data_IF_884172359738
#
_entry.id   IF_884172359738
#
_cell.length_a   1.000
_cell.length_b   1.000
_cell.length_c   1.000
_cell.angle_alpha   90.00
_cell.angle_beta   90.00
_cell.angle_gamma   90.00
#
_symmetry.space_group_name_H-M   'P 1'
#
loop_
_entity.id
_entity.type
_entity.pdbx_description
1 polymer ?
#
# COMPACT_ATOMS: atom_id res chain seq x y z
N UNK A 1 6.82 -16.04 -17.33
CA UNK A 1 7.40 -14.32 -18.20
C UNK A 1 6.26 -13.52 -18.48
N UNK A 2 7.32 -12.04 -18.57
CA UNK A 2 6.72 -10.79 -18.67
C UNK A 2 6.76 -10.99 -20.15
N UNK A 3 5.22 -9.98 -20.75
CA UNK A 3 5.10 -10.21 -22.28
C UNK A 3 6.38 -8.74 -22.13
N UNK A 4 7.02 -8.51 -23.30
CA UNK A 4 7.61 -7.94 -23.53
C UNK A 4 7.89 -6.32 -23.51
N UNK A 5 6.38 -5.90 -23.67
CA UNK A 5 5.59 -4.18 -23.61
C UNK A 5 5.55 -4.19 -22.11
N UNK A 6 5.82 -5.10 -21.38
CA UNK A 6 5.89 -4.81 -20.05
C UNK A 6 7.05 -4.63 -19.10
N UNK A 7 8.09 -5.40 -20.43
CA UNK A 7 9.35 -4.82 -19.65
C UNK A 7 9.81 -4.00 -20.02
N UNK A 8 9.74 -3.43 -21.43
CA UNK A 8 9.91 -2.37 -22.18
C UNK A 8 9.54 -0.70 -20.98
N UNK A 9 8.06 -0.79 -20.63
CA UNK A 9 7.59 0.31 -19.79
C UNK A 9 8.36 0.26 -18.44
N UNK A 10 9.01 -0.93 -18.08
CA UNK A 10 9.60 -0.68 -16.76
C UNK A 10 10.78 -0.36 -17.18
N UNK A 11 11.59 -0.21 -18.30
CA UNK A 11 12.75 0.25 -18.29
C UNK A 11 12.64 2.13 -18.76
N UNK A 12 11.44 2.60 -19.29
CA UNK A 12 11.43 3.48 -20.10
C UNK A 12 10.61 4.19 -18.35
N UNK A 13 10.06 3.55 -17.54
CA UNK A 13 9.65 4.66 -15.95
C UNK A 13 11.44 4.86 -15.44
N UNK A 14 11.99 4.09 -15.48
CA UNK A 14 13.32 4.46 -14.44
C UNK A 14 13.96 5.64 -15.50
N UNK A 15 14.04 5.82 -16.83
CA UNK A 15 14.52 6.76 -17.36
C UNK A 15 13.78 8.20 -17.50
N UNK A 16 12.29 8.25 -17.01
CA UNK A 16 11.72 9.33 -16.95
C UNK A 16 11.96 10.62 -16.42
N UNK A 17 12.16 11.81 -16.96
CA UNK A 17 12.80 12.75 -17.26
C UNK A 17 11.40 14.37 -16.77
N UNK A 18 10.41 14.11 -17.47
CA UNK A 18 9.74 14.54 -17.41
C UNK A 18 8.18 14.63 -16.58
N UNK A 19 7.47 15.69 -16.03
CA UNK A 19 5.87 15.09 -15.37
C UNK A 19 5.25 14.44 -16.30
N UNK A 20 5.10 15.05 -17.43
CA UNK A 20 4.04 14.72 -18.77
C UNK A 20 4.50 13.36 -18.89
N UNK A 21 5.85 13.16 -19.21
CA UNK A 21 6.42 11.41 -19.45
C UNK A 21 5.66 10.71 -18.46
N UNK A 22 6.41 10.99 -16.81
CA UNK A 22 5.77 10.17 -15.99
C UNK A 22 4.25 9.77 -15.93
N UNK A 23 3.31 10.71 -15.97
CA UNK A 23 1.54 10.60 -16.01
C UNK A 23 1.58 9.46 -17.18
N UNK A 24 2.28 9.57 -18.47
CA UNK A 24 1.95 8.93 -19.46
C UNK A 24 2.53 7.48 -19.42
N UNK A 25 3.63 6.89 -18.64
CA UNK A 25 4.04 5.59 -18.03
C UNK A 25 3.23 5.24 -16.83
N UNK A 26 2.27 6.14 -16.14
CA UNK A 26 1.26 5.75 -15.22
C UNK A 26 -0.02 5.67 -15.67
N UNK A 27 -0.64 5.76 -16.50
CA UNK A 27 -1.48 5.81 -17.24
C UNK A 27 -1.20 4.66 -18.33
N UNK A 28 -0.67 4.52 -18.88
CA UNK A 28 0.26 3.13 -19.50
C UNK A 28 0.05 1.76 -18.82
N UNK A 29 1.34 2.13 -17.64
CA UNK A 29 1.44 0.68 -16.74
C UNK A 29 -0.43 0.28 -16.47
N UNK A 30 -1.29 1.21 -16.20
CA UNK A 30 -2.46 0.84 -15.78
C UNK A 30 -3.31 0.11 -17.10
N UNK A 31 -3.22 0.26 -18.23
CA UNK A 31 -3.93 -0.51 -18.91
C UNK A 31 -2.62 -1.47 -19.47
N UNK A 32 -1.54 -1.79 -19.69
CA UNK A 32 -1.04 -3.11 -19.82
C UNK A 32 -1.28 -3.93 -18.66
N UNK A 33 -1.76 -3.57 -17.61
CA UNK A 33 -2.14 -4.44 -16.34
C UNK A 33 -3.37 -4.97 -16.63
N UNK A 34 -4.22 -4.35 -17.12
CA UNK A 34 -5.60 -4.47 -17.48
C UNK A 34 -5.28 -5.66 -18.91
N UNK A 35 -4.73 -5.38 -19.66
CA UNK A 35 -4.22 -6.33 -20.70
C UNK A 35 -3.88 -7.51 -20.72
N UNK A 36 -3.07 -7.13 -19.87
CA UNK A 36 -2.15 -8.61 -19.11
C UNK A 36 -2.94 -9.62 -18.42
N UNK A 37 -3.55 -9.27 -17.78
CA UNK A 37 -5.43 -9.48 -16.41
C UNK A 37 -6.17 -10.30 -17.46
N UNK A 38 -6.79 -9.75 -18.72
CA UNK A 38 -7.17 -10.58 -19.80
C UNK A 38 -6.88 -11.40 -20.08
N UNK A 39 -5.65 -11.56 -20.62
CA UNK A 39 -5.01 -12.60 -21.32
C UNK A 39 -4.38 -13.45 -20.52
N UNK A 40 -5.07 -13.84 -19.18
CA UNK A 40 -4.82 -14.70 -17.87
C UNK A 40 -3.52 -14.61 -17.60
N UNK A 41 -2.86 -13.31 -17.35
CA UNK A 41 -1.53 -13.58 -16.76
C UNK A 41 -1.76 -13.73 -15.30
N UNK A 42 -0.18 -14.10 -14.34
CA UNK A 42 -0.48 -14.62 -13.30
C UNK A 42 -0.55 -12.89 -12.34
N UNK A 43 -1.84 -13.06 -11.48
CA UNK A 43 -2.02 -11.87 -10.81
C UNK A 43 -0.61 -11.41 -9.99
N UNK A 44 -0.08 -12.56 -9.20
CA UNK A 44 0.55 -12.03 -8.38
C UNK A 44 2.13 -11.75 -9.04
N UNK A 45 2.48 -12.02 -10.41
CA UNK A 45 3.73 -11.46 -11.25
C UNK A 45 3.10 -10.17 -11.76
N UNK A 46 2.04 -10.33 -12.29
CA UNK A 46 1.77 -8.73 -12.54
C UNK A 46 1.72 -7.40 -11.75
N UNK A 47 0.79 -8.27 -9.98
CA UNK A 47 1.26 -7.40 -9.00
C UNK A 47 2.52 -6.82 -8.80
N UNK A 48 3.52 -7.25 -8.36
CA UNK A 48 5.12 -6.95 -8.36
C UNK A 48 5.58 -6.58 -9.23
N UNK A 49 5.07 -6.53 -11.09
CA UNK A 49 5.68 -5.66 -11.75
C UNK A 49 5.14 -4.41 -11.60
N UNK A 50 3.89 -4.58 -11.56
CA UNK A 50 2.98 -2.94 -11.52
C UNK A 50 3.42 -2.25 -10.44
N UNK A 51 3.84 -2.75 -9.11
CA UNK A 51 4.70 -2.29 -8.01
C UNK A 51 6.21 -1.70 -8.41
N UNK A 52 6.74 -2.35 -9.33
CA UNK A 52 8.07 -2.00 -9.72
C UNK A 52 7.96 -0.98 -10.51
N UNK A 53 6.85 -0.73 -11.16
CA UNK A 53 6.82 0.04 -12.39
C UNK A 53 6.34 1.30 -11.99
N UNK A 54 5.88 1.59 -11.01
CA UNK A 54 5.10 2.75 -10.32
C UNK A 54 6.42 2.93 -9.37
N UNK A 55 7.01 2.17 -8.73
CA UNK A 55 8.53 3.09 -7.86
C UNK A 55 9.66 3.33 -8.70
N UNK A 56 9.33 2.40 -9.87
CA UNK A 56 10.63 3.27 -11.15
C UNK A 56 10.21 4.58 -10.95
N UNK A 57 8.80 5.14 -11.87
CA UNK A 57 8.25 6.29 -12.10
C UNK A 57 8.61 7.45 -10.33
N UNK A 58 8.23 7.17 -9.35
CA UNK A 58 8.52 7.55 -8.34
C UNK A 58 9.93 7.57 -7.71
N UNK A 59 11.11 7.31 -8.32
CA UNK A 59 12.28 7.05 -7.98
C UNK A 59 13.07 7.95 -9.46
N UNK A 60 12.08 8.30 -9.96
CA UNK A 60 13.11 8.61 -11.70
C UNK A 60 13.08 10.24 -11.46
N UNK A 61 14.17 10.72 -12.27
CA UNK A 61 14.05 12.64 -12.25
C UNK A 61 13.02 12.90 -12.11
N UNK A 62 12.03 12.62 -12.66
CA UNK A 62 11.02 13.59 -13.36
C UNK A 62 9.58 12.85 -11.88
N UNK A 63 9.65 12.43 -10.89
CA UNK A 63 8.96 11.96 -9.99
C UNK A 63 8.99 11.55 -8.35
N UNK A 64 10.63 11.49 -7.91
CA UNK A 64 11.14 11.28 -7.07
C UNK A 64 10.87 12.21 -6.24
N UNK A 65 11.05 13.33 -6.48
CA UNK A 65 11.14 14.71 -5.74
C UNK A 65 9.92 15.70 -6.36
N UNK A 66 8.56 15.67 -5.78
CA UNK A 66 8.01 16.61 -6.48
C UNK A 66 8.38 17.51 -6.58
N UNK A 67 7.96 18.33 -7.93
CA UNK A 67 8.87 19.25 -7.96
C UNK A 67 7.65 20.77 -8.67
N UNK A 68 7.42 22.12 -8.22
CA UNK A 68 6.76 23.03 -8.90
C UNK A 68 7.42 23.74 -9.91
N UNK A 69 6.99 23.58 -11.01
CA UNK A 69 8.27 24.64 -12.30
C UNK A 69 9.60 24.77 -11.90
N UNK A 70 9.97 23.17 -11.62
CA UNK A 70 11.54 22.59 -11.17
C UNK A 70 12.17 23.01 -9.96
N UNK A 71 11.30 23.30 -8.79
CA UNK A 71 11.77 23.55 -7.63
C UNK A 71 11.03 22.51 -6.91
N UNK A 72 12.11 21.96 -5.77
CA UNK A 72 11.44 20.22 -4.91
C UNK A 72 10.48 21.32 -4.14
N UNK A 73 9.57 20.59 -4.16
CA UNK A 73 8.22 20.70 -3.23
C UNK A 73 8.33 20.30 -1.55
N UNK A 74 9.34 19.13 -1.72
CA UNK A 74 10.03 18.35 -0.63
C UNK A 74 11.20 18.06 -0.19
N UNK A 75 11.47 18.54 1.03
CA UNK A 75 13.02 18.27 1.06
C UNK A 75 13.39 16.88 1.13
N UNK A 76 14.10 16.68 0.21
CA UNK A 76 14.80 15.45 -0.18
C UNK A 76 13.77 14.57 -0.44
N UNK A 77 15.12 12.92 -0.78
CA UNK A 77 13.83 11.97 -1.41
C UNK A 77 12.84 11.36 -0.67
N UNK A 78 11.69 11.01 -1.17
CA UNK A 78 10.57 10.71 -0.52
C UNK A 78 10.22 8.94 -0.87
N UNK A 79 10.21 8.06 -0.36
CA UNK A 79 10.07 6.05 -0.14
C UNK A 79 8.74 6.43 0.07
N UNK A 80 8.51 5.32 -0.70
CA UNK A 80 6.77 4.70 -0.82
C UNK A 80 6.82 3.42 0.18
N UNK A 81 5.81 4.08 1.01
CA UNK A 81 5.52 2.94 2.29
C UNK A 81 4.51 2.09 2.02
N UNK A 82 4.46 0.90 2.86
CA UNK A 82 2.69 0.21 3.00
C UNK A 82 3.07 -0.90 1.50
N UNK A 83 2.07 -1.11 0.98
CA UNK A 83 2.45 -2.27 0.11
C UNK A 83 3.07 -1.72 -0.98
N UNK A 84 3.75 -0.86 -1.09
CA UNK A 84 4.31 -0.63 -2.56
C UNK A 84 5.87 -1.05 -1.86
N UNK A 85 6.28 -0.04 -0.69
CA UNK A 85 6.98 -0.87 0.41
C UNK A 85 7.74 -2.04 0.04
N UNK A 86 6.78 -3.27 0.33
CA UNK A 86 6.12 -4.64 0.26
C UNK A 86 6.68 -5.25 -0.95
N UNK A 87 6.44 -4.52 -2.16
CA UNK A 87 6.53 -4.60 -3.29
C UNK A 87 5.27 -5.37 -3.70
N UNK A 88 4.05 -4.92 -3.22
CA UNK A 88 2.56 -5.46 -2.95
C UNK A 88 2.16 -4.35 -3.38
N UNK A 89 1.66 -3.60 -4.25
CA UNK A 89 1.22 -2.14 -4.68
C UNK A 89 0.60 -2.84 -5.64
N UNK A 90 -0.46 -2.62 -5.72
CA UNK A 90 -1.81 -2.51 -6.42
C UNK A 90 -2.41 -1.28 -7.27
N UNK A 91 -3.20 -1.25 -8.14
CA UNK A 91 -3.99 0.17 -8.32
C UNK A 91 -5.08 0.58 -7.42
N UNK A 92 -5.13 -0.05 -6.44
CA UNK A 92 -6.34 -0.04 -5.27
C UNK A 92 -5.59 0.45 -4.22
N UNK A 93 -4.38 0.13 -4.03
CA UNK A 93 -3.37 0.33 -3.10
C UNK A 93 -3.76 1.90 -2.69
N UNK A 94 -3.45 2.00 -1.35
CA UNK A 94 -3.20 3.63 -1.09
C UNK A 94 -1.61 3.92 -1.16
N UNK A 95 -0.89 5.23 -1.53
CA UNK A 95 -0.22 5.63 -1.84
C UNK A 95 0.28 6.32 -0.31
N UNK A 96 1.29 5.54 0.25
CA UNK A 96 2.13 6.55 1.77
C UNK A 96 3.99 6.48 1.29
N UNK A 97 3.31 7.78 1.24
CA UNK A 97 4.94 8.87 1.14
C UNK A 97 5.88 8.77 2.80
N UNK A 98 6.89 7.85 2.45
CA UNK A 98 7.55 8.29 4.11
C UNK A 98 8.71 9.37 3.85
N UNK A 99 8.50 10.14 4.51
CA UNK A 99 9.40 11.27 4.36
C UNK A 99 10.46 11.13 5.45
N UNK A 100 11.72 11.85 5.14
CA UNK A 100 12.68 11.73 6.18
C UNK A 100 12.15 12.13 7.63
N UNK A 101 12.66 11.79 8.77
CA UNK A 101 12.64 11.81 10.17
C UNK A 101 12.88 13.31 10.67
N UNK A 102 13.24 14.46 9.73
CA UNK A 102 13.82 15.32 10.00
C UNK A 102 12.96 16.71 9.20
N UNK A 103 12.28 16.00 8.46
CA UNK A 103 11.56 16.88 7.07
C UNK A 103 10.13 17.70 8.54
N UNK A 104 10.26 18.80 8.65
CA UNK A 104 8.91 19.42 9.16
C UNK A 104 7.50 18.96 9.16
N UNK A 105 6.77 18.96 9.67
CA UNK A 105 5.30 18.17 9.45
C UNK A 105 4.54 18.74 8.52
N UNK A 106 3.76 17.79 8.13
CA UNK A 106 2.91 18.81 7.26
C UNK A 106 1.99 20.29 7.00
N UNK A 107 2.10 20.56 8.56
CA UNK A 107 1.77 22.46 8.19
C UNK A 107 2.93 23.41 8.11
N UNK A 108 3.86 22.77 8.87
CA UNK A 108 5.39 23.36 8.33
C UNK A 108 5.96 23.55 7.35
N UNK A 109 5.58 22.31 5.97
CA UNK A 109 6.03 21.93 4.70
C UNK A 109 4.86 23.04 4.13
N UNK A 110 3.85 22.79 4.37
CA UNK A 110 2.67 23.74 4.34
C UNK A 110 3.18 25.46 4.00
N UNK A 111 3.49 25.40 5.39
CA UNK A 111 3.79 27.09 5.96
C UNK A 111 4.83 27.06 4.98
N UNK A 112 6.31 26.76 4.51
CA UNK A 112 7.28 26.81 4.11
C UNK A 112 7.58 27.17 2.91
N UNK A 113 6.76 26.55 2.00
CA UNK A 113 5.85 26.22 0.67
C UNK A 113 4.99 27.80 0.49
N UNK A 114 4.36 28.50 1.72
CA UNK A 114 4.16 29.39 1.28
C UNK A 114 4.75 30.68 1.45
N UNK A 115 6.27 30.57 2.28
CA UNK A 115 7.20 31.34 3.15
C UNK A 115 8.33 31.64 2.03
N UNK A 116 8.30 30.62 1.05
CA UNK A 116 9.43 30.52 -0.05
C UNK A 116 9.75 32.18 -0.62
N UNK A 117 10.85 32.54 -0.58
CA UNK A 117 11.23 33.87 -1.24
C UNK A 117 10.49 34.27 -2.17
N UNK A 118 9.83 35.17 -2.47
CA UNK A 118 9.46 35.24 -3.86
C UNK A 118 10.58 35.78 -4.82
N UNK A 119 11.96 36.23 -4.36
CA UNK A 119 12.83 36.41 -5.15
C UNK A 119 13.74 35.03 -6.09
N UNK A 120 13.46 34.03 -5.14
CA UNK A 120 14.24 32.66 -5.38
C UNK A 120 12.73 31.37 -6.44
N UNK A 121 11.92 32.26 -6.31
CA UNK A 121 11.00 31.90 -7.40
C UNK A 121 11.36 32.15 -8.49
N UNK A 122 11.40 33.56 -8.65
CA UNK A 122 11.19 34.74 -9.68
C UNK A 122 12.38 34.25 -10.79
N UNK A 123 13.81 33.91 -10.23
CA UNK A 123 14.59 33.50 -10.90
C UNK A 123 14.50 31.96 -11.36
N UNK A 124 13.73 31.27 -11.04
CA UNK A 124 13.29 29.86 -11.65
C UNK A 124 12.42 29.82 -12.68
N UNK A 125 11.59 30.22 -12.02
CA UNK A 125 9.79 30.68 -12.46
C UNK A 125 9.17 31.75 -12.38
N UNK A 126 9.37 32.84 -13.18
CA UNK A 126 8.72 33.83 -13.29
C UNK A 126 7.37 34.20 -12.75
N UNK A 127 6.43 32.95 -13.44
CA UNK A 127 5.06 33.06 -13.78
C UNK A 127 4.61 32.44 -12.04
N UNK A 128 5.22 31.87 -11.26
CA UNK A 128 4.77 31.44 -10.35
C UNK A 128 5.16 33.07 -8.93
N UNK A 129 5.53 33.72 -9.25
CA UNK A 129 5.89 34.55 -8.29
C UNK A 129 4.63 35.75 -8.44
N UNK A 130 3.83 35.74 -9.14
CA UNK A 130 2.44 36.47 -9.85
C UNK A 130 1.29 35.76 -9.04
N UNK A 131 1.32 34.48 -8.75
CA UNK A 131 0.49 33.76 -8.23
C UNK A 131 0.50 34.22 -6.55
N UNK A 132 -0.79 34.41 -5.89
CA UNK A 132 -1.19 34.67 -4.69
C UNK A 132 -0.88 33.61 -3.95
N UNK A 133 -0.27 32.98 -2.59
CA UNK A 133 0.17 32.14 -1.66
C UNK A 133 -0.87 31.10 -1.62
N UNK A 134 -2.05 31.37 -1.28
CA UNK A 134 -3.06 30.24 -1.12
C UNK A 134 -3.53 29.68 -2.99
N UNK A 135 -3.34 30.48 -3.87
CA UNK A 135 -2.98 29.49 -5.29
C UNK A 135 -2.14 28.88 -5.22
N UNK A 136 -1.11 29.21 -5.34
CA UNK A 136 -0.10 28.65 -4.72
C UNK A 136 -0.10 26.56 -4.17
N UNK A 137 -0.74 27.30 -3.21
CA UNK A 137 -0.62 26.02 -2.48
C UNK A 137 -1.92 25.00 -3.25
N UNK A 138 -2.88 25.40 -4.03
CA UNK A 138 -3.84 24.47 -4.07
C UNK A 138 -3.23 24.11 -5.59
N UNK A 139 -2.14 24.73 -6.21
CA UNK A 139 -1.44 24.27 -7.61
C UNK A 139 -0.49 23.48 -6.97
N UNK A 140 -0.16 23.16 -5.64
CA UNK A 140 1.10 22.24 -5.45
C UNK A 140 0.27 21.05 -4.74
N UNK A 141 -1.00 21.06 -3.91
CA UNK A 141 -1.77 20.33 -3.42
C UNK A 141 -2.35 19.34 -5.20
N UNK A 142 -2.84 19.93 -6.05
CA UNK A 142 -3.34 19.85 -7.25
C UNK A 142 -2.21 18.83 -8.24
N UNK A 143 -1.05 19.38 -8.06
CA UNK A 143 -0.16 18.59 -8.62
C UNK A 143 0.27 16.89 -7.93
N UNK A 144 0.21 17.25 -6.73
CA UNK A 144 0.53 16.00 -5.67
C UNK A 144 -0.62 15.33 -6.81
N UNK A 145 -1.73 15.50 -6.23
CA UNK A 145 -2.90 14.79 -5.98
C UNK A 145 -2.77 13.99 -7.69
N UNK A 146 -2.52 15.12 -8.38
CA UNK A 146 -2.80 14.24 -10.02
C UNK A 146 -1.84 13.65 -10.14
N UNK A 147 -0.30 13.60 -10.15
CA UNK A 147 0.64 12.28 -10.37
C UNK A 147 0.22 11.50 -9.41
N UNK A 148 -0.03 11.01 -8.11
CA UNK A 148 -0.53 10.13 -7.67
C UNK A 148 -1.64 9.77 -7.40
N UNK A 149 -2.98 10.10 -7.83
CA UNK A 149 -3.94 9.91 -8.49
C UNK A 149 -3.94 8.77 -9.70
N UNK A 150 -2.84 9.08 -10.15
CA UNK A 150 -2.72 8.35 -11.61
C UNK A 150 -2.13 7.20 -11.37
N UNK A 151 -1.36 6.77 -10.52
CA UNK A 151 -0.56 5.94 -9.73
C UNK A 151 -1.76 4.62 -8.94
N UNK A 152 -2.68 5.29 -8.23
CA UNK A 152 -4.05 4.56 -7.94
C UNK A 152 -4.46 4.75 -8.93
N UNK A 153 -5.40 3.78 -9.20
CA UNK A 153 -6.64 3.71 -10.48
C UNK A 153 -7.81 4.78 -10.11
N UNK A 154 -8.00 5.72 -10.98
CA UNK A 154 -9.12 6.64 -9.93
C UNK A 154 -10.61 6.58 -11.15
N UNK A 155 -11.08 4.85 -11.58
CA UNK A 155 -12.09 4.73 -11.83
C UNK A 155 -12.80 4.02 -10.62
N UNK A 156 -12.26 4.59 -9.85
CA UNK A 156 -13.39 4.78 -8.58
C UNK A 156 -14.30 5.77 -8.74
N UNK A 157 -15.63 5.50 -9.63
CA UNK A 157 -16.89 6.58 -9.05
C UNK A 157 -17.34 6.80 -7.75
N UNK A 158 -16.44 6.17 -7.04
CA UNK A 158 -17.11 6.88 -5.50
C UNK A 158 -17.02 8.57 -5.74
N UNK A 159 -18.08 9.39 -4.90
CA UNK A 159 -17.90 10.50 -4.76
C UNK A 159 -16.46 11.18 -3.94
N UNK A 160 -16.68 12.30 -3.77
CA UNK A 160 -15.23 12.92 -4.08
C UNK A 160 -15.17 12.92 -2.62
N UNK A 161 -15.25 12.47 -1.47
CA UNK A 161 -15.27 12.02 -0.27
C UNK A 161 -14.14 11.19 0.53
N UNK A 162 -13.55 10.68 -0.38
CA UNK A 162 -12.61 9.53 -0.17
C UNK A 162 -11.01 9.57 -1.04
N UNK A 163 -11.15 10.92 -1.56
CA UNK A 163 -10.07 10.97 -2.28
C UNK A 163 -8.80 11.41 -1.47
N UNK A 164 -9.35 12.27 -0.21
CA UNK A 164 -8.08 12.57 0.56
C UNK A 164 -7.46 11.20 1.49
N UNK A 165 -7.89 10.03 1.57
CA UNK A 165 -7.41 8.92 1.62
C UNK A 165 -6.39 8.01 0.95
N UNK A 166 -6.27 8.75 -0.51
CA UNK A 166 -5.85 8.23 -1.36
C UNK A 166 -3.88 8.40 -1.27
N UNK A 167 -3.59 9.10 -0.67
CA UNK A 167 -2.07 9.71 -0.52
C UNK A 167 -2.09 10.04 0.49
N UNK A 168 -0.96 9.52 1.56
CA UNK A 168 -0.65 9.55 3.31
C UNK A 168 1.04 9.91 2.93
N UNK A 169 0.90 11.38 3.90
CA UNK A 169 2.55 11.61 4.04
C UNK A 169 2.64 11.51 5.41
N UNK A 170 3.79 10.46 5.90
CA UNK A 170 3.89 10.22 6.90
C UNK A 170 5.66 10.40 7.25
N UNK A 171 6.06 11.37 8.18
CA UNK A 171 7.66 11.06 8.48
C UNK A 171 8.09 9.28 9.00
N UNK A 172 9.21 9.09 8.65
CA UNK A 172 9.98 7.91 8.66
C UNK A 172 9.93 7.98 10.62
N UNK A 173 9.47 6.65 11.14
CA UNK A 173 9.20 6.65 12.62
C UNK A 173 10.80 5.78 13.03
N UNK A 174 10.83 6.47 14.03
CA UNK A 174 12.08 5.84 14.85
C UNK A 174 11.15 4.76 15.64
N UNK A 175 11.91 4.13 16.17
CA UNK A 175 11.79 2.30 17.13
C UNK A 175 10.70 3.30 18.33
N UNK A 176 11.08 4.52 19.04
CA UNK A 176 10.30 4.74 19.87
C UNK A 176 8.86 5.31 19.55
N UNK A 177 8.55 5.71 18.42
CA UNK A 177 6.91 5.75 17.97
C UNK A 177 6.17 4.98 17.36
N UNK A 178 7.02 4.05 16.78
CA UNK A 178 6.56 2.89 16.46
C UNK A 178 6.34 2.15 17.91
N UNK A 179 6.72 2.01 18.90
CA UNK A 179 6.34 1.30 19.99
C UNK A 179 5.31 1.94 20.69
N UNK A 180 4.65 3.28 20.81
CA UNK A 180 4.00 3.45 21.27
C UNK A 180 2.44 2.62 20.95
N UNK A 181 1.97 2.35 21.88
CA UNK A 181 0.31 1.72 21.80
C UNK A 181 -0.74 1.97 21.06
N UNK A 182 -0.95 3.31 20.71
CA UNK A 182 -1.80 4.05 19.83
C UNK A 182 -1.46 4.12 18.61
N UNK A 183 -0.17 4.16 18.46
CA UNK A 183 0.12 4.43 16.85
C UNK A 183 0.23 3.30 15.93
N UNK A 184 -0.33 2.58 15.84
CA UNK A 184 -0.82 1.56 15.04
C UNK A 184 0.06 1.61 13.42
N UNK A 185 -0.16 3.09 12.45
CA UNK A 185 -0.09 3.86 11.58
C UNK A 185 1.86 3.59 11.52
N UNK A 186 2.18 3.84 12.63
CA UNK A 186 3.46 4.55 12.77
C UNK A 186 4.34 2.66 12.95
N UNK A 187 3.89 2.02 13.63
CA UNK A 187 4.10 0.88 13.34
C UNK A 187 4.41 -0.27 12.47
N UNK A 188 3.00 0.07 11.54
CA UNK A 188 3.15 -0.36 9.77
C UNK A 188 4.33 -0.05 8.99
N UNK A 189 4.65 1.54 9.17
CA UNK A 189 5.29 1.83 8.28
C UNK A 189 6.56 1.29 8.82
N UNK A 190 7.11 1.18 10.18
CA UNK A 190 8.24 0.73 10.53
C UNK A 190 8.32 -0.49 10.14
N UNK A 191 7.63 -1.35 10.46
CA UNK A 191 7.84 -2.60 9.89
C UNK A 191 7.97 -3.23 8.55
N UNK A 192 7.37 -2.20 7.81
CA UNK A 192 6.65 -2.13 6.33
C UNK A 192 8.87 -1.25 5.38
N UNK A 193 9.13 -0.55 6.21
CA UNK A 193 10.19 -0.15 5.48
C UNK A 193 11.35 -1.01 5.04
N UNK A 194 11.92 -0.73 3.54
CA UNK A 194 12.67 -1.41 2.72
C UNK A 194 14.28 -1.15 3.40
N UNK A 195 14.40 -1.21 4.68
CA UNK A 195 15.72 -1.16 5.12
C UNK A 195 16.85 -2.53 5.25
N UNK A 196 15.76 -3.47 4.72
CA UNK A 196 16.29 -5.22 4.27
C UNK A 196 17.35 -5.37 6.05
N UNK A 197 16.74 -4.83 6.92
CA UNK A 197 16.63 -5.54 8.34
C UNK A 197 15.46 -5.52 9.22
N UNK A 198 15.91 -6.56 10.06
CA UNK A 198 14.73 -7.65 10.92
C UNK A 198 13.91 -6.99 11.47
N UNK A 199 12.69 -6.89 11.87
CA UNK A 199 12.14 -6.26 12.64
C UNK A 199 12.30 -5.88 14.10
N UNK A 200 12.55 -5.27 15.20
CA UNK A 200 12.78 -5.16 16.41
C UNK A 200 12.11 -5.96 17.17
N UNK A 201 12.78 -7.62 17.58
CA UNK A 201 11.90 -7.98 18.28
C UNK A 201 11.15 -7.36 19.81
N UNK A 202 10.94 -6.34 20.27
CA UNK A 202 10.22 -5.53 21.37
C UNK A 202 8.93 -5.39 20.47
N UNK A 203 8.76 -4.94 19.55
CA UNK A 203 7.60 -4.82 18.70
C UNK A 203 6.55 -5.91 18.57
N UNK A 204 7.05 -7.40 18.69
CA UNK A 204 6.18 -8.43 18.34
C UNK A 204 4.95 -8.46 19.48
N UNK A 205 4.82 -7.76 20.67
CA UNK A 205 3.65 -8.21 21.48
C UNK A 205 2.64 -6.83 20.37
N UNK A 206 3.40 -5.86 20.08
CA UNK A 206 2.16 -5.14 19.75
C UNK A 206 1.87 -5.72 18.37
N UNK A 207 2.75 -6.09 17.42
CA UNK A 207 2.46 -6.08 16.31
C UNK A 207 1.65 -7.45 16.01
N UNK A 208 1.30 -8.62 17.49
CA UNK A 208 0.26 -10.03 17.09
C UNK A 208 -0.78 -9.08 17.98
N UNK A 209 -0.91 -7.76 18.38
CA UNK A 209 -2.25 -7.41 19.07
C UNK A 209 -2.49 -6.77 17.64
N UNK A 210 -1.28 -5.79 16.79
CA UNK A 210 -1.92 -5.06 15.36
C UNK A 210 -3.05 -6.31 14.44
N UNK A 211 -2.22 -8.21 14.47
CA UNK A 211 -3.22 -8.84 13.74
C UNK A 211 -4.00 -9.35 14.73
N UNK A 212 -4.10 -9.73 15.84
CA UNK A 212 -5.41 -9.99 16.27
C UNK A 212 -6.69 -8.90 15.62
N UNK A 213 -6.65 -7.43 16.16
CA UNK A 213 -7.52 -6.92 16.01
C UNK A 213 -7.65 -6.65 14.33
N UNK A 214 -6.93 -7.10 13.35
CA UNK A 214 -7.11 -7.13 12.14
C UNK A 214 -8.12 -8.21 11.85
N UNK A 215 -8.54 -9.63 12.72
CA UNK A 215 -8.86 -10.37 12.37
C UNK A 215 -10.40 -10.25 11.54
N UNK A 216 -10.48 -10.83 10.36
CA UNK A 216 -11.20 -10.74 9.57
C UNK A 216 -13.36 -10.98 10.72
N UNK A 217 -13.97 -10.15 10.02
CA UNK A 217 -15.06 -10.04 10.75
C UNK A 217 -16.28 -11.49 10.43
N UNK A 218 -16.96 -12.03 11.38
CA UNK A 218 -17.27 -13.34 11.54
C UNK A 218 -18.92 -12.91 10.03
N UNK A 219 -18.46 -13.74 8.91
CA UNK A 219 -19.55 -13.58 8.22
C UNK A 219 -20.89 -14.23 9.10
N UNK A 220 -22.07 -13.41 9.19
CA UNK A 220 -23.22 -13.71 9.90
C UNK A 220 -24.06 -14.68 8.33
N UNK A 221 -24.52 -15.73 9.27
CA UNK A 221 -25.52 -16.37 8.08
C UNK A 221 -26.47 -16.35 9.03
N UNK A 222 -27.56 -16.65 8.06
CA UNK A 222 -28.81 -15.72 7.96
C UNK A 222 -29.94 -17.43 7.09
N UNK A 223 -30.31 -18.14 7.30
CA UNK A 223 -30.88 -19.69 7.65
C UNK A 223 -29.97 -20.87 6.67
N UNK A 224 -28.61 -20.78 7.31
CA UNK A 224 -27.69 -21.30 6.86
C UNK A 224 -26.71 -20.79 5.49
N UNK A 225 -27.53 -19.85 4.81
CA UNK A 225 -26.22 -19.03 3.73
C UNK A 225 -25.74 -17.76 4.52
N UNK A 226 -24.75 -17.16 3.79
CA UNK A 226 -24.08 -15.94 4.23
C UNK A 226 -25.65 -15.10 4.12
N UNK A 227 -25.11 -14.07 4.99
CA UNK A 227 -26.13 -13.20 5.07
C UNK A 227 -26.03 -12.01 3.64
N UNK A 228 -26.66 -12.04 2.99
CA UNK A 228 -26.58 -11.24 1.71
C UNK A 228 -26.33 -9.98 1.74
N UNK A 229 -26.47 -8.84 2.26
CA UNK A 229 -26.68 -7.94 2.82
C UNK A 229 -24.87 -7.92 3.80
N UNK A 230 -24.29 -8.63 4.08
CA UNK A 230 -23.22 -8.33 4.37
C UNK A 230 -22.11 -7.89 3.50
N UNK A 231 -21.44 -6.85 4.11
CA UNK A 231 -20.26 -5.90 3.78
C UNK A 231 -19.29 -6.99 3.35
N UNK A 232 -18.97 -7.08 1.78
CA UNK A 232 -17.37 -7.28 1.50
C UNK A 232 -16.17 -6.29 1.36
N UNK A 233 -15.56 -6.66 2.36
CA UNK A 233 -14.09 -5.84 1.80
C UNK A 233 -13.00 -6.74 1.52
N UNK A 234 -12.26 -7.20 0.42
CA UNK A 234 -11.40 -8.13 0.25
C UNK A 234 -9.89 -7.40 0.84
N UNK A 235 -9.93 -6.34 1.22
CA UNK A 235 -8.81 -5.80 1.65
C UNK A 235 -8.75 -5.83 2.91
N UNK A 236 -9.62 -5.55 4.02
CA UNK A 236 -9.74 -5.61 4.99
C UNK A 236 -9.91 -6.55 5.55
N UNK A 237 -10.65 -7.64 5.03
CA UNK A 237 -11.03 -8.99 5.38
C UNK A 237 -10.32 -10.36 5.26
N UNK A 238 -8.87 -9.90 4.01
CA UNK A 238 -8.09 -11.02 3.48
C UNK A 238 -7.08 -10.45 3.66
N UNK A 239 -6.56 -9.09 2.66
CA UNK A 239 -5.41 -8.73 2.77
C UNK A 239 -4.66 -8.40 3.53
N UNK A 240 -5.33 -7.42 4.61
CA UNK A 240 -4.83 -6.63 5.47
C UNK A 240 -4.39 -7.81 6.81
N UNK A 241 -5.10 -8.57 7.39
CA UNK A 241 -5.33 -9.62 8.28
C UNK A 241 -3.78 -10.69 8.01
N UNK A 242 -3.28 -10.90 6.64
CA UNK A 242 -2.34 -11.48 5.92
C UNK A 242 -1.38 -11.03 6.19
N UNK A 243 -1.57 -9.86 5.89
CA UNK A 243 -0.03 -8.67 5.86
C UNK A 243 0.38 -8.27 7.55
N UNK A 244 -1.09 -8.04 8.46
CA UNK A 244 -0.91 -7.86 9.79
C UNK A 244 -0.01 -9.43 10.66
N UNK A 245 -0.46 -10.81 10.27
CA UNK A 245 0.20 -11.68 10.63
C UNK A 245 1.84 -12.15 9.84
N UNK A 246 1.93 -11.25 8.63
CA UNK A 246 3.07 -11.75 8.24
C UNK A 246 3.98 -10.69 8.94
N UNK A 247 3.98 -9.52 9.44
CA UNK A 247 4.79 -8.64 9.99
C UNK A 247 4.97 -9.09 11.56
N UNK A 248 3.92 -9.76 12.37
CA UNK A 248 4.16 -10.39 13.48
C UNK A 248 5.60 -11.97 12.94
N UNK A 249 4.90 -12.40 12.12
CA UNK A 249 5.47 -14.07 11.86
C UNK A 249 7.14 -13.54 11.66
N UNK A 250 7.01 -12.26 11.20
CA UNK A 250 8.87 -11.36 10.34
C UNK A 250 9.87 -11.31 11.89
N UNK A 251 9.09 -10.98 12.51
CA UNK A 251 9.56 -10.09 13.61
C UNK A 251 10.51 -11.77 14.59
N UNK A 252 9.19 -12.97 14.70
CA UNK A 252 9.62 -14.33 15.23
C UNK A 252 10.47 -14.68 15.10
N UNK A 253 11.25 -14.63 13.44
CA UNK A 253 11.80 -15.25 12.39
C UNK A 253 13.27 -14.75 12.12
N UNK A 254 13.24 -13.19 12.67
CA UNK A 254 13.94 -12.40 12.60
C UNK A 254 14.51 -12.21 10.09
N UNK A 255 13.03 -12.44 9.91
CA UNK A 255 12.98 -12.32 8.78
C UNK A 255 13.31 -10.66 8.22
N UNK A 256 14.31 -10.36 6.89
CA UNK A 256 14.47 -8.95 6.48
C UNK A 256 13.72 -8.83 5.74
N UNK A 257 12.41 -9.71 4.62
CA UNK A 257 12.18 -9.50 3.58
C UNK A 257 10.82 -8.70 3.72
N UNK A 258 10.51 -8.11 3.07
CA UNK A 258 9.34 -6.99 3.31
C UNK A 258 8.05 -7.98 2.60
N UNK A 259 8.27 -9.24 1.58
CA UNK A 259 6.97 -9.19 0.77
C UNK A 259 6.82 -10.19 1.81
N UNK A 260 5.48 -9.69 1.87
CA UNK A 260 3.76 -10.96 2.86
C UNK A 260 4.48 -12.00 2.73
N UNK A 261 4.34 -12.95 1.28
CA UNK A 261 4.66 -14.45 1.78
C UNK A 261 6.12 -15.20 2.12
N UNK A 262 6.91 -14.57 2.05
CA UNK A 262 8.18 -14.58 2.41
C UNK A 262 8.29 -14.30 3.99
N UNK A 263 7.65 -13.63 4.53
CA UNK A 263 7.03 -13.60 6.05
C UNK A 263 6.57 -14.46 6.51
N UNK A 264 5.44 -15.05 5.81
CA UNK A 264 4.33 -15.91 6.14
C UNK A 264 4.84 -17.24 6.13
N UNK A 265 6.25 -17.99 5.38
CA UNK A 265 6.66 -18.55 5.28
C UNK A 265 8.16 -18.83 6.74
N UNK A 266 7.48 -18.85 7.58
CA UNK A 266 8.00 -18.39 9.04
C UNK A 266 8.25 -19.46 10.11
N UNK A 267 8.82 -19.90 10.66
CA UNK A 267 9.41 -21.28 11.92
C UNK A 267 8.00 -20.42 12.81
N UNK A 268 7.34 -19.35 12.99
CA UNK A 268 6.58 -18.99 13.91
C UNK A 268 5.00 -19.58 13.58
N UNK A 269 4.82 -20.10 12.42
CA UNK A 269 3.44 -20.81 11.89
C UNK A 269 3.79 -22.15 11.92
N UNK A 270 2.76 -22.86 12.11
CA UNK A 270 3.13 -24.54 11.29
C UNK A 270 2.87 -24.24 9.79
N UNK A 271 3.23 -25.52 9.15
CA UNK A 271 3.72 -25.60 7.69
C UNK A 271 1.68 -25.30 7.15
N UNK A 272 1.25 -25.90 7.46
CA UNK A 272 0.07 -25.69 7.07
C UNK A 272 -0.94 -24.35 7.16
N UNK A 273 -0.47 -23.96 8.48
CA UNK A 273 -1.06 -22.23 9.02
C UNK A 273 -0.22 -21.21 7.88
N UNK A 274 1.14 -21.57 7.42
CA UNK A 274 1.58 -21.10 6.42
C UNK A 274 0.92 -21.07 5.18
N UNK A 275 0.62 -22.37 4.80
CA UNK A 275 0.06 -22.25 3.17
C UNK A 275 -1.49 -22.35 3.25
N UNK A 276 -1.73 -21.74 4.40
CA UNK A 276 -3.54 -21.57 4.19
C UNK A 276 -3.64 -19.79 4.31
N UNK A 277 -2.82 -19.27 5.10
CA UNK A 277 -2.39 -17.84 4.80
C UNK A 277 -1.81 -17.40 3.57
N UNK A 278 -0.93 -17.76 3.03
CA UNK A 278 -0.58 -17.70 1.85
C UNK A 278 -1.70 -17.78 0.62
N UNK A 279 -2.19 -18.72 0.74
CA UNK A 279 -3.07 -19.51 -0.78
C UNK A 279 -4.04 -17.82 -0.01
N UNK A 280 -4.29 -17.45 1.00
CA UNK A 280 -5.56 -16.94 1.21
C UNK A 280 -4.68 -15.37 0.66
N UNK A 281 -4.12 -14.73 0.96
CA UNK A 281 -3.55 -13.92 0.26
C UNK A 281 -3.64 -13.73 -1.35
N UNK A 282 -3.39 -14.63 -1.54
CA UNK A 282 -3.00 -14.62 -3.17
C UNK A 282 -4.41 -14.11 -3.53
N UNK A 283 -5.34 -15.46 -3.03
CA UNK A 283 -7.15 -15.25 -3.45
C UNK A 283 -7.01 -13.37 -3.04
N UNK A 284 -6.62 -13.32 -2.36
CA UNK A 284 -7.14 -11.44 -1.73
C UNK A 284 -6.81 -10.72 -3.44
N UNK A 285 -5.58 -11.16 -3.19
CA UNK A 285 -4.77 -10.39 -4.50
C UNK A 285 -5.36 -10.97 -5.81
N UNK A 286 -5.84 -11.53 -6.12
CA UNK A 286 -6.52 -12.25 -7.41
C UNK A 286 -8.16 -11.55 -7.58
N UNK A 287 -8.87 -11.75 -6.41
CA UNK A 287 -10.34 -10.97 -6.25
C UNK A 287 -9.86 -9.35 -6.13
N UNK A 288 -9.38 -8.65 -5.95
CA UNK A 288 -8.51 -7.11 -6.26
C UNK A 288 -8.86 -6.64 -7.39
N UNK A 289 -7.81 -7.41 -8.29
CA UNK A 289 -7.51 -6.91 -9.29
C UNK A 289 -8.33 -7.27 -10.19
N UNK A 290 -9.15 -9.03 -9.82
CA UNK A 290 -10.37 -8.91 -10.50
C UNK A 290 -10.99 -7.99 -10.84
N UNK A 291 -11.52 -7.51 -9.82
CA UNK A 291 -12.75 -6.58 -9.45
C UNK A 291 -12.21 -5.19 -10.32
N UNK A 292 -10.73 -4.42 -9.99
CA UNK A 292 -10.21 -3.80 -10.55
C UNK A 292 -10.13 -3.30 -11.88
N UNK A 293 -9.75 -4.35 -12.79
CA UNK A 293 -10.02 -4.95 -13.78
C UNK A 293 -11.38 -5.03 -14.68
N UNK A 294 -12.45 -5.32 -14.18
CA UNK A 294 -14.10 -5.16 -14.28
C UNK A 294 -14.39 -3.90 -14.14
N UNK A 295 -13.81 -2.79 -13.10
CA UNK A 295 -14.39 -1.52 -12.95
C UNK A 295 -15.74 -1.75 -12.08
N UNK A 296 -15.77 -3.24 -11.85
CA UNK A 296 -16.67 -3.54 -10.68
C UNK A 296 -16.36 -3.22 -8.86
N UNK A 297 -17.28 -2.75 -8.04
CA UNK A 297 -16.64 -3.23 -6.74
C UNK A 297 -18.05 -3.54 -5.74
N UNK A 298 -17.47 -4.51 -5.31
CA UNK A 298 -17.97 -5.38 -4.07
C UNK A 298 -18.57 -5.00 -2.96
N UNK A 299 -19.50 -3.77 -2.51
CA UNK A 299 -19.90 -3.28 -1.13
C UNK A 299 -20.70 -4.72 -0.39
N UNK A 300 -20.90 -5.26 -0.80
CA UNK A 300 -21.73 -6.71 -0.43
C UNK A 300 -21.38 -7.85 -1.08
N UNK A 301 -21.52 -9.30 0.14
CA UNK A 301 -21.03 -10.59 -0.36
C UNK A 301 -21.90 -11.14 -1.71
N UNK A 302 -23.00 -10.29 -1.64
CA UNK A 302 -24.10 -10.92 -3.13
C UNK A 302 -23.53 -10.17 -4.74
N UNK A 303 -22.95 -8.84 -4.38
CA UNK A 303 -22.01 -8.17 -5.47
C UNK A 303 -20.85 -9.45 -6.06
N UNK A 304 -20.36 -10.59 -5.06
CA UNK A 304 -19.22 -11.19 -5.69
C UNK A 304 -20.08 -12.31 -6.55
N UNK A 305 -19.20 -13.05 -7.09
CA UNK A 305 -19.62 -14.18 -8.56
C UNK A 305 -19.35 -14.90 -7.48
N UNK A 306 -20.12 -15.89 -7.80
CA UNK A 306 -20.45 -17.20 -6.90
C UNK A 306 -18.84 -18.04 -6.62
N UNK A 307 -18.26 -17.43 -7.05
CA UNK A 307 -16.79 -18.50 -7.06
C UNK A 307 -15.96 -17.30 -6.49
N UNK A 308 -16.35 -16.24 -6.57
CA UNK A 308 -15.48 -15.25 -5.41
C UNK A 308 -15.69 -15.11 -4.40
N UNK A 309 -17.27 -15.08 -3.60
CA UNK A 309 -17.21 -15.36 -2.69
C UNK A 309 -17.38 -16.52 -2.10
N UNK A 310 -17.26 -18.07 -2.43
CA UNK A 310 -16.95 -19.07 -2.04
C UNK A 310 -15.42 -19.09 -1.55
N UNK A 311 -14.63 -18.17 -2.18
CA UNK A 311 -12.87 -18.01 -2.27
C UNK A 311 -13.12 -17.00 -1.31
N UNK A 312 -13.56 -15.60 -0.77
CA UNK A 312 -13.64 -15.33 0.06
C UNK A 312 -13.90 -15.26 1.65
N UNK A 313 -15.18 -16.22 1.68
CA UNK A 313 -15.50 -16.69 2.82
C UNK A 313 -14.81 -17.57 3.22
N UNK A 314 -13.93 -18.70 2.22
CA UNK A 314 -13.12 -19.56 3.02
C UNK A 314 -11.44 -19.48 3.62
N UNK A 315 -11.20 -18.37 2.90
CA UNK A 315 -10.00 -17.35 2.82
C UNK A 315 -10.16 -16.52 4.53
N UNK A 316 -11.19 -15.80 4.60
CA UNK A 316 -11.71 -14.81 6.07
C UNK A 316 -11.73 -15.76 7.08
N UNK A 317 -12.58 -17.12 6.97
CA UNK A 317 -12.34 -18.13 8.34
C UNK A 317 -11.17 -18.69 8.30
N UNK A 318 -10.25 -19.46 7.36
CA UNK A 318 -8.96 -19.92 7.42
C UNK A 318 -7.84 -18.56 8.29
N UNK A 319 -7.89 -17.61 7.73
CA UNK A 319 -6.95 -16.32 8.46
C UNK A 319 -7.19 -16.45 9.82
N UNK A 320 -8.76 -16.30 9.76
CA UNK A 320 -9.06 -16.15 11.72
C UNK A 320 -8.76 -17.07 12.41
N UNK A 321 -9.03 -18.16 12.02
CA UNK A 321 -8.61 -19.60 12.69
C UNK A 321 -7.02 -19.59 12.92
N UNK A 322 -6.26 -19.16 11.61
CA UNK A 322 -4.88 -19.20 11.65
C UNK A 322 -4.48 -18.34 13.05
N UNK A 323 -5.00 -16.80 13.12
CA UNK A 323 -5.03 -15.50 13.76
C UNK A 323 -5.18 -15.97 15.50
N UNK A 324 -6.30 -16.78 15.82
CA UNK A 324 -6.88 -17.54 16.82
C UNK A 324 -5.72 -18.46 17.14
N UNK A 325 -5.01 -18.95 16.63
CA UNK A 325 -4.37 -19.89 16.89
C UNK A 325 -3.08 -19.94 17.46
N UNK A 326 -2.25 -19.04 16.86
CA UNK A 326 -1.07 -18.49 16.89
C UNK A 326 -1.64 -17.29 18.18
N UNK A 327 -2.64 -16.37 18.59
CA UNK A 327 -2.89 -15.61 19.98
C UNK A 327 -2.60 -16.77 20.80
N UNK A 328 -3.38 -17.89 20.66
CA UNK A 328 -3.83 -18.75 21.85
C UNK A 328 -2.59 -19.74 22.37
N UNK A 329 -1.76 -19.89 21.24
CA UNK A 329 -0.45 -20.38 21.59
C UNK A 329 0.57 -19.12 22.50
N UNK A 330 0.54 -17.94 21.89
CA UNK A 330 1.37 -16.68 22.16
C UNK A 330 1.06 -16.53 23.63
N UNK A 331 0.17 -16.80 24.49
CA UNK A 331 -0.49 -16.76 26.28
C UNK A 331 -0.24 -17.96 26.72
N UNK A 332 -0.06 -18.98 26.06
CA UNK A 332 0.43 -20.04 26.64
C UNK A 332 1.28 -20.72 26.62
N UNK A 333 2.29 -19.73 25.88
CA UNK A 333 3.42 -20.30 26.16
C UNK A 333 4.59 -19.23 27.26
N UNK A 334 4.75 -20.09 28.33
CA UNK A 334 5.62 -19.40 29.88
C UNK A 334 6.11 -17.52 29.17
N UNK A 335 5.81 -16.69 29.69
CA UNK A 335 6.66 -15.31 29.57
C UNK A 335 7.74 -16.26 30.48
N UNK A 336 9.20 -16.94 29.55
CA UNK A 336 9.98 -17.36 29.67
C UNK A 336 11.07 -16.86 29.05
N UNK A 337 11.69 -15.54 29.30
CA UNK A 337 12.74 -14.54 29.42
C UNK A 337 13.51 -14.31 27.98
#
# INVERSE_FOLDING_TARGET
MLHESLVELSREATACRTHSHARGILSEAQHLLRNALDHSGDPTLLMSWYCDAIRNVFNSPAAAVPHLNGLPILPGPVELGGDFARGEGLPTSPIVLILPADTPDHSTLRAQALDQDPAALTAHAPDLASIPADERLACIEDYLHDIYSLARSTNDDRPQHNRSHAVSFITQPGLADASAPDNGTQRTVYADSPTNQPIDPSLEPLLLSDASAARPRAVTFVAGMPDRDATADIRRDVINPCVSLARWAAVRAATASGYTPDRLHSPALSADESEYVRDAWRTGIKIDLEQWRNRSHADFIDDLSHIHRSAYGASARMISEVITSVVTRSEEAPHGR
#
